data_IF_518311607773
#
_entry.id   IF_518311607773
#
_cell.length_a   1.000
_cell.length_b   1.000
_cell.length_c   1.000
_cell.angle_alpha   90.00
_cell.angle_beta   90.00
_cell.angle_gamma   90.00
#
_symmetry.space_group_name_H-M   'P 1'
#
loop_
_entity.id
_entity.type
_entity.pdbx_description
1 polymer ?
#
# COMPACT_ATOMS: atom_id res chain seq x y z
N UNK A 1 1.03 -10.77 4.73
CA UNK A 1 0.36 -11.30 6.27
C UNK A 1 0.46 -9.98 7.24
N UNK A 2 1.89 -9.19 7.26
CA UNK A 2 1.43 -7.73 8.27
C UNK A 2 -0.16 -7.04 7.92
N UNK A 3 -0.32 -6.80 6.18
CA UNK A 3 -1.22 -5.75 6.01
C UNK A 3 -2.87 -6.35 6.69
N UNK A 4 -3.22 -7.69 6.47
CA UNK A 4 -4.66 -8.54 6.88
C UNK A 4 -4.01 -7.71 8.29
N UNK A 5 -2.92 -8.19 9.47
CA UNK A 5 -3.39 -8.21 10.43
C UNK A 5 -3.71 -7.10 11.07
N UNK A 6 -3.20 -5.90 10.51
CA UNK A 6 -3.56 -4.26 10.42
C UNK A 6 -5.00 -3.65 10.86
N UNK A 7 -5.20 -4.45 9.31
CA UNK A 7 -6.93 -4.34 9.10
C UNK A 7 -8.02 -4.98 9.95
N UNK A 8 -7.45 -6.34 10.32
CA UNK A 8 -8.60 -7.08 11.41
C UNK A 8 -7.55 -6.43 12.43
N UNK A 9 -7.21 -6.13 12.92
CA UNK A 9 -6.58 -5.21 13.79
C UNK A 9 -7.21 -3.98 14.25
N UNK A 10 -7.67 -2.97 13.13
CA UNK A 10 -8.46 -1.77 13.23
C UNK A 10 -9.70 -2.30 13.33
N UNK A 11 -10.55 -3.26 12.61
CA UNK A 11 -11.76 -3.92 12.69
C UNK A 11 -12.19 -3.71 14.57
N UNK A 12 -11.22 -4.60 15.12
CA UNK A 12 -10.96 -5.44 16.50
C UNK A 12 -11.21 -3.59 16.86
N UNK A 13 -10.60 -2.50 16.97
CA UNK A 13 -10.62 -2.06 18.00
C UNK A 13 -11.73 -1.00 17.75
N UNK A 14 -12.53 -0.60 16.32
CA UNK A 14 -13.82 -0.35 16.43
C UNK A 14 -14.83 -1.09 17.04
N UNK A 15 -14.97 -2.00 17.23
CA UNK A 15 -15.99 -3.02 17.54
C UNK A 15 -15.75 -2.60 19.38
N UNK A 16 -14.25 -2.80 19.73
CA UNK A 16 -14.45 -2.20 21.46
C UNK A 16 -14.69 -0.73 21.13
N UNK A 17 -14.88 -0.15 20.62
CA UNK A 17 -14.81 1.66 20.85
C UNK A 17 -16.99 1.08 21.07
N UNK A 18 -17.26 0.80 19.55
CA UNK A 18 -18.70 0.85 19.53
C UNK A 18 -19.28 0.14 20.90
N UNK A 19 -18.40 -1.14 20.75
CA UNK A 19 -19.01 -1.53 22.34
C UNK A 19 -18.89 -0.33 23.70
N UNK A 20 -17.84 -0.39 23.63
CA UNK A 20 -17.50 0.74 24.83
C UNK A 20 -18.57 1.91 25.15
N UNK A 21 -19.09 2.61 23.85
CA UNK A 21 -20.16 3.58 23.70
C UNK A 21 -21.34 3.16 23.83
N UNK A 22 -21.66 1.96 23.48
CA UNK A 22 -23.20 1.02 23.23
C UNK A 22 -24.04 1.84 24.42
N UNK A 23 -23.77 2.26 25.65
CA UNK A 23 -24.35 2.35 26.74
C UNK A 23 -24.23 3.67 26.77
N UNK A 24 -23.49 4.93 26.11
CA UNK A 24 -23.83 6.27 26.09
C UNK A 24 -25.33 6.14 25.39
N UNK A 25 -26.23 7.64 25.93
CA UNK A 25 -27.15 8.23 25.50
C UNK A 25 -26.94 9.04 24.71
N UNK A 26 -27.77 9.16 23.44
CA UNK A 26 -28.05 10.71 23.06
C UNK A 26 -26.90 10.43 21.44
N UNK A 27 -26.85 11.55 20.93
CA UNK A 27 -25.79 11.18 19.95
C UNK A 27 -24.02 11.05 19.50
N UNK A 28 -24.08 10.68 20.94
CA UNK A 28 -22.36 10.82 21.73
C UNK A 28 -22.10 9.35 20.89
N UNK A 29 -23.15 8.34 21.04
CA UNK A 29 -22.84 7.06 20.97
C UNK A 29 -22.29 6.54 19.44
N UNK A 30 -22.52 7.20 18.61
CA UNK A 30 -22.05 6.59 17.13
C UNK A 30 -21.50 8.54 16.46
N UNK A 31 -21.42 9.20 17.32
CA UNK A 31 -20.31 10.35 16.49
C UNK A 31 -18.99 10.30 17.14
N UNK A 32 -19.13 9.63 18.09
CA UNK A 32 -17.35 9.48 18.94
C UNK A 32 -16.74 8.69 17.84
N UNK A 33 -17.23 7.47 17.97
CA UNK A 33 -16.53 6.20 17.41
C UNK A 33 -15.89 6.57 15.62
N UNK A 34 -17.02 7.12 15.03
CA UNK A 34 -16.69 7.66 13.67
C UNK A 34 -16.00 8.84 14.19
N UNK A 35 -15.49 9.70 14.42
CA UNK A 35 -14.65 10.67 14.65
C UNK A 35 -13.33 10.15 15.10
N UNK A 36 -13.04 9.46 16.13
CA UNK A 36 -11.79 8.64 16.44
C UNK A 36 -11.61 8.34 15.56
N UNK A 37 -11.63 8.05 14.25
CA UNK A 37 -11.03 7.15 12.86
C UNK A 37 -10.04 8.40 12.78
N UNK A 38 -10.32 9.74 12.88
CA UNK A 38 -9.22 11.24 12.37
C UNK A 38 -8.25 11.06 13.40
N UNK A 39 -8.12 10.49 14.16
CA UNK A 39 -6.65 10.60 15.38
C UNK A 39 -5.54 9.41 14.28
N UNK A 40 -6.32 8.39 13.50
CA UNK A 40 -5.41 7.97 13.00
C UNK A 40 -4.78 8.57 11.61
N UNK A 41 -5.65 9.11 10.96
CA UNK A 41 -5.56 10.23 9.92
C UNK A 41 -4.63 11.19 10.55
N UNK A 42 -4.53 11.38 11.18
CA UNK A 42 -3.72 12.71 12.15
C UNK A 42 -1.98 11.74 12.27
N UNK A 43 -2.03 10.88 12.54
CA UNK A 43 -0.80 10.37 12.94
C UNK A 43 -0.50 9.81 11.37
N UNK A 44 -0.64 9.69 10.64
CA UNK A 44 -0.35 9.58 9.20
C UNK A 44 0.03 10.72 8.90
N UNK A 45 -0.71 12.08 9.08
CA UNK A 45 -0.34 12.89 7.97
C UNK A 45 0.48 13.80 8.85
N UNK A 46 1.03 13.30 9.94
CA UNK A 46 2.33 13.73 11.28
C UNK A 46 3.42 13.12 10.80
N UNK A 47 2.97 11.94 10.43
CA UNK A 47 4.13 11.43 10.10
C UNK A 47 5.05 11.77 8.94
N UNK A 48 4.13 12.27 7.73
CA UNK A 48 4.53 12.52 6.59
C UNK A 48 4.90 14.10 6.80
N UNK A 49 4.30 14.51 7.39
CA UNK A 49 4.96 15.84 7.21
C UNK A 49 5.89 16.08 8.48
N UNK A 50 6.31 15.15 9.45
CA UNK A 50 7.52 14.95 10.20
C UNK A 50 8.39 14.81 9.43
N UNK A 51 8.34 13.57 8.36
CA UNK A 51 9.54 12.83 7.50
C UNK A 51 9.88 14.02 6.52
N UNK A 52 8.62 15.13 5.97
CA UNK A 52 9.16 16.31 5.11
C UNK A 52 9.90 17.29 5.86
N UNK A 53 9.47 17.59 7.16
CA UNK A 53 10.79 18.58 7.81
C UNK A 53 11.56 18.39 8.42
N UNK A 54 11.80 17.13 8.38
CA UNK A 54 13.05 16.65 9.12
C UNK A 54 14.19 16.78 7.92
N UNK A 55 13.64 16.28 6.51
CA UNK A 55 14.68 16.57 5.38
C UNK A 55 14.86 17.94 5.38
N UNK A 56 13.94 19.00 5.76
CA UNK A 56 14.06 20.65 5.30
C UNK A 56 15.18 20.79 6.35
N UNK A 57 15.24 20.35 7.98
CA UNK A 57 16.80 20.66 8.72
C UNK A 57 17.73 20.13 9.01
N UNK A 58 17.62 18.90 7.68
CA UNK A 58 18.92 18.16 7.54
C UNK A 58 20.06 18.84 6.53
N UNK A 59 19.55 19.52 5.65
CA UNK A 59 20.27 20.57 4.43
C UNK A 59 21.08 20.92 4.74
N UNK A 60 21.55 21.26 6.00
CA UNK A 60 22.54 22.14 6.69
C UNK A 60 23.67 21.61 6.94
N UNK A 61 23.58 19.75 7.34
CA UNK A 61 25.31 19.23 7.60
C UNK A 61 25.01 17.88 6.95
N UNK A 62 26.13 17.73 6.36
CA UNK A 62 26.40 16.88 5.18
C UNK A 62 26.86 15.63 5.62
N UNK A 63 25.83 14.73 6.46
CA UNK A 63 25.65 12.96 6.73
C UNK A 63 24.65 12.53 6.19
N UNK A 64 25.58 11.96 5.05
CA UNK A 64 25.02 10.94 3.91
C UNK A 64 23.82 9.86 4.90
N UNK A 65 23.81 9.38 6.02
CA UNK A 65 23.25 8.44 6.51
C UNK A 65 21.56 9.17 6.66
N UNK A 66 21.42 10.69 6.90
CA UNK A 66 20.04 10.97 6.82
C UNK A 66 18.85 10.71 5.78
N UNK A 67 19.53 9.94 4.14
CA UNK A 67 18.33 9.93 3.46
C UNK A 67 17.24 8.95 3.30
N UNK A 68 17.61 8.21 4.60
CA UNK A 68 16.74 6.84 4.56
C UNK A 68 15.35 7.08 5.00
N UNK A 69 15.16 8.15 5.98
CA UNK A 69 13.88 8.21 6.85
C UNK A 69 12.67 9.61 6.27
N UNK A 70 12.69 9.28 5.12
CA UNK A 70 11.78 9.55 3.75
C UNK A 70 11.13 7.63 2.95
N UNK A 71 9.91 7.33 3.45
CA UNK A 71 9.56 6.40 2.57
C UNK A 71 10.15 6.58 1.19
N UNK A 72 10.86 5.06 1.25
CA UNK A 72 11.62 6.17 -0.72
C UNK A 72 10.46 5.74 -1.65
N UNK A 73 10.49 6.31 -2.43
CA UNK A 73 9.39 5.75 -3.60
C UNK A 73 9.81 4.46 -4.09
N UNK A 74 8.89 4.03 -4.49
CA UNK A 74 9.01 2.62 -4.99
C UNK A 74 10.15 2.13 -6.26
N UNK A 75 11.25 1.13 -6.08
CA UNK A 75 12.32 1.64 -6.98
C UNK A 75 12.03 1.25 -8.46
N UNK A 76 10.88 0.52 -8.69
CA UNK A 76 10.44 0.73 -9.95
C UNK A 76 9.69 1.66 -10.36
N UNK A 77 9.36 2.76 -9.78
CA UNK A 77 8.81 4.23 -10.04
C UNK A 77 9.96 5.24 -10.37
N UNK A 78 10.78 4.70 -9.65
CA UNK A 78 12.12 5.44 -9.72
C UNK A 78 13.12 5.30 -11.01
N UNK A 79 12.71 3.65 -11.76
CA UNK A 79 13.68 3.20 -12.82
C UNK A 79 12.89 3.70 -13.86
N UNK A 80 11.58 3.90 -14.36
CA UNK A 80 10.39 4.42 -14.95
C UNK A 80 11.04 6.31 -15.25
N UNK A 81 11.52 6.60 -14.62
CA UNK A 81 12.14 7.88 -14.38
C UNK A 81 12.93 8.41 -14.66
N UNK A 82 13.46 7.52 -14.79
CA UNK A 82 15.49 7.14 -15.07
C UNK A 82 16.04 7.59 -14.28
N UNK A 83 15.49 7.49 -12.75
CA UNK A 83 16.87 7.41 -11.79
C UNK A 83 17.10 6.34 -11.16
N UNK A 84 18.01 5.82 -11.82
CA UNK A 84 18.18 4.03 -11.36
C UNK A 84 19.50 4.13 -10.40
N UNK A 85 19.99 5.10 -10.09
CA UNK A 85 21.09 5.15 -9.16
C UNK A 85 20.48 4.94 -7.76
N UNK A 86 19.34 5.83 -7.82
CA UNK A 86 18.51 5.92 -6.87
C UNK A 86 17.88 4.62 -6.27
N UNK A 87 17.28 4.06 -7.13
CA UNK A 87 16.44 2.85 -7.34
C UNK A 87 17.61 1.77 -6.71
N UNK A 88 18.98 1.92 -7.24
CA UNK A 88 19.91 0.74 -7.26
C UNK A 88 20.54 0.81 -5.25
N UNK A 89 20.39 2.27 -5.29
CA UNK A 89 20.39 2.50 -3.45
C UNK A 89 19.39 1.89 -2.90
N UNK A 90 18.51 2.29 -2.97
CA UNK A 90 16.94 1.36 -2.13
C UNK A 90 16.81 -0.28 -2.28
N UNK A 91 17.61 -0.81 -3.58
CA UNK A 91 17.52 -2.34 -3.17
C UNK A 91 18.92 -2.68 -3.00
N UNK A 92 19.93 -1.70 -3.04
CA UNK A 92 21.27 -2.08 -1.35
C UNK A 92 20.60 -1.95 -0.43
N UNK A 93 19.70 -1.73 0.20
CA UNK A 93 19.37 -1.27 1.37
C UNK A 93 18.03 -2.49 1.64
N UNK A 94 17.29 -3.03 0.87
CA UNK A 94 16.42 -3.43 0.84
C UNK A 94 16.67 -5.08 1.29
N UNK A 95 17.94 -5.03 0.55
CA UNK A 95 18.18 -6.73 0.34
C UNK A 95 19.76 -6.85 1.01
N UNK A 96 20.08 -5.92 1.74
CA UNK A 96 21.20 -5.53 2.75
C UNK A 96 22.71 -6.53 1.86
N UNK A 97 22.79 -5.44 0.19
CA UNK A 97 24.18 -5.80 -0.07
C UNK A 97 24.56 -4.72 -0.46
N UNK A 98 25.92 -4.51 -1.58
CA UNK A 98 26.27 -3.40 -1.67
C UNK A 98 25.95 -2.79 -3.03
N UNK A 99 25.54 -1.45 -3.18
CA UNK A 99 25.10 -0.99 -4.40
C UNK A 99 25.46 -1.50 -5.45
N UNK A 100 26.66 -1.94 -5.78
CA UNK A 100 27.13 -2.88 -7.29
C UNK A 100 27.58 -3.98 -7.58
N UNK A 101 26.27 -4.94 -6.21
CA UNK A 101 26.56 -5.95 -6.48
C UNK A 101 25.43 -6.36 -7.57
N UNK A 102 26.17 -7.75 -7.88
CA UNK A 102 25.38 -8.36 -9.35
C UNK A 102 24.05 -8.44 -9.25
N UNK A 103 23.65 -8.78 -8.10
CA UNK A 103 22.17 -9.04 -7.83
C UNK A 103 21.41 -8.00 -8.05
N UNK A 104 21.73 -6.50 -7.63
CA UNK A 104 20.91 -5.49 -7.88
C UNK A 104 20.68 -5.05 -9.23
N UNK A 105 22.05 -5.20 -9.94
CA UNK A 105 21.95 -4.88 -11.50
C UNK A 105 20.97 -6.05 -12.19
N UNK A 106 20.95 -7.46 -11.75
CA UNK A 106 20.18 -8.08 -12.39
C UNK A 106 19.03 -7.89 -12.25
N UNK A 107 18.10 -7.56 -11.15
CA UNK A 107 16.35 -7.13 -10.99
C UNK A 107 16.47 -6.03 -11.56
N UNK A 108 17.58 -4.89 -11.67
CA UNK A 108 17.44 -3.16 -12.13
C UNK A 108 17.18 -4.08 -14.10
N UNK A 109 18.13 -4.42 -14.40
CA UNK A 109 17.99 -5.08 -15.83
C UNK A 109 16.09 -6.17 -15.69
N UNK A 110 15.87 -6.81 -15.44
CA UNK A 110 14.69 -7.15 -15.33
C UNK A 110 13.71 -6.10 -15.12
N UNK A 111 13.63 -5.48 -14.46
CA UNK A 111 12.48 -4.22 -14.41
C UNK A 111 12.63 -3.99 -15.55
N UNK A 112 13.73 -3.14 -15.60
CA UNK A 112 14.16 -2.27 -16.77
C UNK A 112 13.33 -3.30 -18.40
N UNK A 113 13.50 -4.07 -18.20
CA UNK A 113 13.13 -5.35 -19.54
C UNK A 113 11.69 -5.44 -19.06
N UNK A 114 10.81 -5.76 -18.46
CA UNK A 114 9.17 -5.42 -17.96
C UNK A 114 8.76 -4.28 -18.09
N UNK A 115 9.62 -3.04 -17.98
CA UNK A 115 8.73 -1.75 -18.25
C UNK A 115 9.32 -1.30 -19.84
N UNK A 116 10.00 -1.89 -20.19
CA UNK A 116 10.07 -1.56 -22.26
C UNK A 116 8.43 -2.47 -22.80
N UNK A 117 9.07 -3.72 -22.14
CA UNK A 117 7.41 -4.64 -22.86
C UNK A 117 6.27 -3.66 -22.51
N UNK A 118 5.88 -3.02 -21.23
CA UNK A 118 4.76 -2.34 -20.53
C UNK A 118 4.51 -1.35 -21.42
N UNK A 119 5.53 -0.78 -22.21
CA UNK A 119 5.39 0.95 -22.89
C UNK A 119 4.98 0.42 -24.12
N UNK A 120 5.85 -0.76 -24.72
CA UNK A 120 5.55 -1.29 -26.07
C UNK A 120 4.01 -1.80 -26.01
N UNK A 121 3.72 -2.14 -24.90
CA UNK A 121 2.62 -3.28 -25.41
C UNK A 121 1.28 -1.98 -25.14
N UNK A 122 1.20 -0.87 -24.63
CA UNK A 122 0.26 0.01 -24.52
C UNK A 122 -0.80 -0.53 -24.54
N UNK A 123 -1.54 -1.28 -23.67
CA UNK A 123 -2.76 -1.88 -23.98
C UNK A 123 -3.79 -1.91 -23.33
N UNK A 124 -4.83 -1.16 -24.07
CA UNK A 124 -5.96 -0.66 -23.63
C UNK A 124 -6.64 -1.72 -22.92
N UNK A 125 -7.43 -1.03 -21.93
CA UNK A 125 -8.56 -1.66 -20.57
C UNK A 125 -9.62 -2.81 -21.41
N UNK A 126 -9.63 -2.79 -22.59
CA UNK A 126 -9.97 -3.62 -23.80
C UNK A 126 -9.51 -4.99 -23.99
N UNK A 127 -8.08 -4.76 -24.03
CA UNK A 127 -7.39 -6.05 -23.94
C UNK A 127 -7.57 -7.29 -22.86
N UNK A 128 -8.02 -6.61 -21.55
CA UNK A 128 -8.57 -7.64 -20.53
C UNK A 128 -9.62 -8.15 -20.89
N UNK A 129 -10.49 -8.22 -22.09
CA UNK A 129 -11.51 -9.07 -22.72
C UNK A 129 -11.55 -9.77 -23.82
N UNK A 130 -9.81 -9.63 -24.29
CA UNK A 130 -9.55 -10.53 -25.39
C UNK A 130 -9.46 -12.03 -25.09
N UNK A 131 -9.59 -13.02 -25.67
CA UNK A 131 -9.68 -14.31 -26.09
C UNK A 131 -8.12 -14.47 -26.48
N UNK A 132 -7.12 -13.99 -26.30
CA UNK A 132 -5.77 -14.46 -27.10
C UNK A 132 -4.75 -15.39 -26.67
N UNK A 133 -4.15 -15.60 -27.15
CA UNK A 133 -2.71 -16.70 -26.85
C UNK A 133 -2.35 -16.56 -25.13
N UNK A 134 -2.24 -15.20 -24.59
CA UNK A 134 -1.81 -15.02 -23.29
C UNK A 134 -3.60 -15.24 -22.64
N UNK A 135 -4.61 -15.81 -23.03
CA UNK A 135 -5.80 -15.95 -22.64
C UNK A 135 -6.11 -14.81 -21.01
N UNK A 136 -5.66 -13.57 -21.50
CA UNK A 136 -6.04 -12.18 -20.33
C UNK A 136 -7.81 -12.27 -20.09
N UNK A 137 -8.25 -12.61 -20.32
CA UNK A 137 -9.99 -12.58 -20.07
C UNK A 137 -10.14 -13.67 -19.14
N UNK A 138 -9.21 -14.40 -19.10
CA UNK A 138 -9.33 -15.94 -18.16
C UNK A 138 -8.71 -15.24 -17.10
N UNK A 139 -7.54 -14.47 -16.87
CA UNK A 139 -6.59 -14.34 -15.56
C UNK A 139 -7.70 -13.13 -15.02
N UNK A 140 -7.94 -12.07 -15.79
CA UNK A 140 -9.36 -11.34 -15.30
C UNK A 140 -10.06 -11.40 -14.38
N UNK A 141 -10.79 -13.43 -15.22
CA UNK A 141 -11.81 -13.47 -14.97
C UNK A 141 -11.79 -14.29 -13.40
N UNK A 142 -10.07 -14.94 -13.42
CA UNK A 142 -9.21 -15.83 -12.13
C UNK A 142 -9.57 -14.63 -10.94
N UNK A 143 -9.13 -13.44 -11.32
CA UNK A 143 -8.77 -12.48 -10.28
C UNK A 143 -10.22 -11.81 -9.68
N UNK A 144 -11.12 -11.61 -10.53
CA UNK A 144 -12.66 -11.33 -10.36
C UNK A 144 -13.57 -12.30 -9.06
N UNK A 145 -13.36 -13.74 -9.55
CA UNK A 145 -13.74 -14.85 -9.09
C UNK A 145 -13.16 -15.05 -8.05
N UNK A 146 -11.34 -14.43 -7.74
CA UNK A 146 -11.20 -14.12 -6.30
C UNK A 146 -11.55 -13.79 -5.06
N UNK A 147 -11.62 -12.13 -5.94
CA UNK A 147 -12.42 -11.28 -5.26
C UNK A 147 -13.65 -11.61 -4.75
N UNK A 148 -14.40 -11.86 -5.44
CA UNK A 148 -15.79 -12.44 -5.30
C UNK A 148 -16.26 -13.26 -4.21
N UNK A 149 -15.49 -13.97 -4.68
CA UNK A 149 -15.29 -15.07 -3.04
C UNK A 149 -15.17 -14.91 -2.00
N UNK A 150 -13.97 -13.87 -1.77
CA UNK A 150 -13.69 -12.95 -0.27
C UNK A 150 -15.28 -12.60 0.11
N UNK A 151 -15.74 -11.94 -0.89
CA UNK A 151 -17.15 -11.11 -0.07
C UNK A 151 -18.31 -11.61 -0.06
N UNK A 152 -18.97 -12.79 -1.16
CA UNK A 152 -19.67 -13.57 -0.55
C UNK A 152 -19.50 -14.51 0.50
N UNK A 153 -18.54 -14.87 0.92
CA UNK A 153 -18.09 -15.52 2.54
C UNK A 153 -19.31 -14.74 3.63
N UNK A 154 -19.69 -13.66 3.23
CA UNK A 154 -20.57 -12.72 3.68
C UNK A 154 -19.68 -11.97 5.07
N UNK A 155 -18.35 -11.68 4.90
CA UNK A 155 -17.41 -10.70 6.28
C UNK A 155 -18.59 -9.73 6.12
N UNK A 156 -18.83 -8.90 4.85
CA UNK A 156 -19.63 -7.96 5.46
C UNK A 156 -21.19 -7.64 6.42
N UNK A 157 -21.79 -8.93 5.99
CA UNK A 157 -23.39 -9.37 6.74
C UNK A 157 -22.95 -9.82 8.75
N UNK A 158 -21.88 -9.65 8.58
CA UNK A 158 -21.59 -10.13 10.13
C UNK A 158 -21.53 -8.75 10.66
N UNK A 159 -20.89 -7.66 10.06
CA UNK A 159 -21.41 -6.22 10.63
C UNK A 159 -22.69 -5.72 10.65
N UNK A 160 -23.46 -5.91 9.68
CA UNK A 160 -24.52 -5.33 9.16
C UNK A 160 -25.92 -5.87 10.40
N UNK A 161 -25.84 -6.99 10.09
CA UNK A 161 -26.99 -8.20 10.59
C UNK A 161 -27.07 -7.61 12.30
N UNK A 162 -26.40 -7.21 12.91
CA UNK A 162 -26.32 -7.41 14.06
C UNK A 162 -26.86 -6.39 14.55
N UNK A 163 -26.78 -5.19 13.86
CA UNK A 163 -27.83 -3.91 14.14
C UNK A 163 -29.20 -4.31 14.38
N UNK A 164 -29.98 -5.46 13.83
CA UNK A 164 -31.23 -5.97 13.89
C UNK A 164 -32.01 -6.87 14.90
N UNK A 165 -30.72 -7.21 16.06
CA UNK A 165 -30.88 -8.10 16.97
C UNK A 165 -30.56 -7.67 18.56
#
# INVERSE_FOLDING_TARGET
MVEGALITAGIMISYWLDFGFFFAKGSVNWRFPIAFQIVFAIVIVCFVLVSIHSFCSTYYNSDFLTFQQSLPDSPRWLIKKDRVEEARLIFSALDDVEPDHHLITAQIEEIVATLIDEERSNAPIRRLFTFGREKHFHRAMLGFWNQAAQQLTGINLVGIMREEV
#
